data_IF_441249462673
#
_entry.id   IF_441249462673
#
_cell.length_a   1.000
_cell.length_b   1.000
_cell.length_c   1.000
_cell.angle_alpha   90.00
_cell.angle_beta   90.00
_cell.angle_gamma   90.00
#
_symmetry.space_group_name_H-M   'P 1'
#
loop_
_entity.id
_entity.type
_entity.pdbx_description
1 polymer ?
#
# COMPACT_ATOMS: atom_id res chain seq x y z
N UNK A 1 60.60 -29.08 -65.92
CA UNK A 1 60.06 -28.12 -65.14
C UNK A 1 59.51 -27.22 -65.27
N UNK A 2 58.40 -26.92 -64.30
CA UNK A 2 57.26 -26.63 -64.69
C UNK A 2 57.29 -25.26 -64.38
N UNK A 3 56.74 -24.80 -65.28
CA UNK A 3 56.55 -23.02 -65.47
C UNK A 3 55.36 -22.52 -64.89
N UNK A 4 54.54 -24.06 -64.41
CA UNK A 4 53.12 -23.46 -63.95
C UNK A 4 52.92 -23.45 -62.12
N UNK A 5 53.73 -23.53 -61.65
CA UNK A 5 54.05 -22.98 -60.43
C UNK A 5 54.41 -22.06 -59.78
N UNK A 6 54.72 -20.96 -60.50
CA UNK A 6 55.59 -19.68 -60.00
C UNK A 6 54.42 -18.56 -59.89
N UNK A 7 53.64 -18.62 -60.59
CA UNK A 7 52.43 -17.54 -61.40
C UNK A 7 51.10 -17.80 -60.36
N UNK A 8 50.89 -19.07 -59.73
CA UNK A 8 49.72 -19.15 -58.30
C UNK A 8 50.19 -18.22 -57.01
N UNK A 9 51.16 -18.25 -56.93
CA UNK A 9 51.87 -17.68 -55.71
C UNK A 9 52.06 -15.74 -55.84
N UNK A 10 52.17 -15.62 -57.57
CA UNK A 10 52.00 -14.40 -56.92
C UNK A 10 50.52 -13.64 -57.41
N UNK A 11 49.82 -14.34 -57.58
CA UNK A 11 48.19 -14.01 -57.59
C UNK A 11 47.19 -13.76 -56.40
N UNK A 12 48.50 -14.99 -55.31
CA UNK A 12 47.61 -14.79 -54.08
C UNK A 12 47.84 -13.46 -53.66
N UNK A 13 48.98 -12.51 -53.99
CA UNK A 13 49.15 -10.97 -53.31
C UNK A 13 48.23 -9.73 -53.73
N UNK A 14 47.45 -9.68 -54.42
CA UNK A 14 46.53 -9.08 -54.91
C UNK A 14 44.97 -9.20 -55.13
N UNK A 15 44.86 -10.34 -54.29
CA UNK A 15 43.19 -10.52 -53.71
C UNK A 15 43.07 -10.17 -52.10
N UNK A 16 42.44 -9.86 -51.55
CA UNK A 16 41.75 -9.53 -49.79
C UNK A 16 41.25 -10.93 -49.77
N UNK A 17 41.39 -11.73 -49.82
CA UNK A 17 40.63 -13.19 -50.15
C UNK A 17 40.53 -13.19 -48.49
N UNK A 18 38.91 -12.81 -48.07
CA UNK A 18 38.71 -12.65 -46.35
C UNK A 18 38.26 -14.91 -46.15
N UNK A 19 38.78 -14.92 -45.55
CA UNK A 19 38.22 -16.65 -44.75
C UNK A 19 37.48 -16.12 -44.13
N UNK A 20 36.01 -16.92 -44.44
CA UNK A 20 34.38 -16.46 -43.94
C UNK A 20 34.41 -17.24 -42.79
N UNK A 21 35.04 -18.60 -42.66
CA UNK A 21 35.30 -19.53 -41.66
C UNK A 21 35.90 -18.93 -40.38
N UNK A 22 36.95 -18.04 -40.39
CA UNK A 22 37.75 -18.00 -39.28
C UNK A 22 37.86 -16.21 -38.64
N UNK A 23 36.79 -15.99 -40.72
CA UNK A 23 36.20 -14.02 -39.78
C UNK A 23 34.98 -14.94 -39.09
N UNK A 24 33.93 -15.63 -39.21
CA UNK A 24 32.85 -15.91 -38.69
C UNK A 24 33.24 -16.88 -37.25
N UNK A 25 34.26 -17.39 -36.94
CA UNK A 25 34.81 -17.54 -35.97
C UNK A 25 35.05 -17.06 -34.97
N UNK A 26 36.13 -15.97 -35.47
CA UNK A 26 36.33 -14.83 -34.20
C UNK A 26 34.96 -14.32 -33.75
N UNK A 27 34.15 -13.88 -34.51
CA UNK A 27 33.29 -12.75 -34.47
C UNK A 27 32.16 -13.80 -33.88
N UNK A 28 31.99 -14.75 -33.59
CA UNK A 28 31.16 -15.59 -32.97
C UNK A 28 30.57 -15.34 -31.65
N UNK A 29 31.43 -14.64 -30.67
CA UNK A 29 31.22 -14.12 -29.76
C UNK A 29 30.65 -12.81 -29.95
N UNK A 30 30.68 -11.82 -30.74
CA UNK A 30 30.49 -10.59 -31.02
C UNK A 30 28.90 -11.25 -31.51
N UNK A 31 29.02 -11.67 -32.40
CA UNK A 31 27.38 -11.90 -32.85
C UNK A 31 26.59 -12.59 -31.96
N UNK A 32 26.76 -13.49 -30.77
CA UNK A 32 25.85 -14.34 -29.95
C UNK A 32 25.85 -13.16 -29.11
N UNK A 33 26.71 -11.96 -28.91
CA UNK A 33 26.85 -11.07 -27.81
C UNK A 33 25.00 -10.12 -28.18
N UNK A 34 25.61 -10.02 -29.70
CA UNK A 34 24.62 -9.00 -30.40
C UNK A 34 23.40 -9.85 -30.21
N UNK A 35 23.07 -11.23 -30.53
CA UNK A 35 21.67 -11.52 -30.79
C UNK A 35 21.42 -11.48 -29.49
N UNK A 36 22.45 -11.73 -27.91
CA UNK A 36 21.41 -11.88 -26.43
C UNK A 36 20.97 -10.46 -26.49
N UNK A 37 21.78 -9.19 -26.89
CA UNK A 37 21.33 -7.27 -26.76
C UNK A 37 20.12 -7.58 -27.77
N UNK A 38 19.81 -7.51 -28.93
CA UNK A 38 18.96 -7.31 -29.68
C UNK A 38 17.60 -8.16 -28.46
N UNK A 39 17.53 -9.21 -28.31
CA UNK A 39 16.69 -9.95 -27.93
C UNK A 39 16.11 -9.34 -26.08
N UNK A 40 17.78 -8.64 -25.97
CA UNK A 40 17.61 -7.96 -24.39
C UNK A 40 17.31 -6.87 -24.61
N UNK A 41 17.88 -5.66 -25.26
CA UNK A 41 17.51 -4.31 -24.51
C UNK A 41 16.33 -3.63 -25.16
N UNK A 42 15.57 -4.58 -25.23
CA UNK A 42 13.90 -3.30 -25.14
C UNK A 42 13.63 -3.88 -23.88
N UNK A 43 14.17 -4.94 -22.70
CA UNK A 43 13.47 -5.29 -22.00
C UNK A 43 14.03 -5.56 -20.35
N UNK A 44 13.80 -5.01 -19.15
CA UNK A 44 13.92 -5.15 -17.71
C UNK A 44 14.69 -6.28 -17.60
N UNK A 45 16.06 -6.31 -17.01
CA UNK A 45 16.49 -7.97 -17.19
C UNK A 45 16.05 -8.55 -16.10
N UNK A 46 15.56 -10.76 -16.35
CA UNK A 46 15.35 -11.28 -15.47
C UNK A 46 13.52 -12.02 -15.95
N UNK A 47 12.54 -10.97 -16.68
CA UNK A 47 11.73 -11.42 -17.18
C UNK A 47 11.35 -12.72 -18.39
N UNK A 48 12.40 -12.93 -19.35
CA UNK A 48 12.79 -13.46 -20.33
C UNK A 48 12.14 -14.60 -20.38
N UNK A 49 10.92 -15.10 -21.43
CA UNK A 49 11.01 -16.51 -21.83
C UNK A 49 11.24 -16.26 -23.27
N UNK A 50 12.48 -17.47 -23.86
CA UNK A 50 13.37 -17.98 -25.38
C UNK A 50 11.87 -17.78 -26.44
N UNK A 51 12.63 -16.92 -27.56
CA UNK A 51 11.71 -17.36 -28.49
C UNK A 51 11.19 -15.76 -29.30
N UNK A 52 10.41 -15.80 -30.64
CA UNK A 52 10.31 -14.16 -31.27
C UNK A 52 9.06 -14.25 -30.47
N UNK A 53 8.64 -12.77 -29.86
CA UNK A 53 7.80 -12.07 -29.26
C UNK A 53 6.89 -11.09 -30.15
N UNK A 54 5.38 -11.65 -30.05
CA UNK A 54 5.10 -10.41 -30.52
C UNK A 54 4.64 -9.02 -29.75
N UNK A 55 3.95 -8.51 -30.64
CA UNK A 55 4.14 -6.47 -30.36
C UNK A 55 3.91 -6.59 -28.78
N UNK A 56 2.67 -7.40 -28.11
CA UNK A 56 2.26 -7.10 -27.33
C UNK A 56 2.82 -7.69 -25.95
N UNK A 57 3.95 -8.75 -26.28
CA UNK A 57 4.85 -9.76 -25.74
C UNK A 57 5.77 -8.62 -25.42
N UNK A 58 6.23 -7.82 -26.00
CA UNK A 58 7.69 -6.74 -26.27
C UNK A 58 7.58 -5.82 -25.09
N UNK A 59 6.09 -5.92 -24.12
CA UNK A 59 5.77 -4.77 -22.84
C UNK A 59 6.36 -5.77 -21.73
N UNK A 60 7.30 -5.27 -20.41
CA UNK A 60 7.49 -5.66 -19.20
C UNK A 60 5.84 -6.69 -18.77
N UNK A 61 6.24 -7.62 -18.30
CA UNK A 61 4.91 -8.49 -17.69
C UNK A 61 3.94 -7.61 -16.82
N UNK A 62 4.95 -7.14 -15.87
CA UNK A 62 3.96 -5.83 -14.83
C UNK A 62 3.08 -4.67 -15.33
N UNK A 63 3.89 -4.17 -17.11
CA UNK A 63 2.91 -3.39 -17.80
C UNK A 63 1.62 -4.02 -18.35
N UNK A 64 1.97 -5.58 -19.05
CA UNK A 64 1.01 -6.03 -20.10
C UNK A 64 -0.24 -5.76 -19.23
N UNK A 65 -1.48 -5.75 -19.83
CA UNK A 65 -2.95 -6.09 -20.53
C UNK A 65 -3.64 -7.24 -20.56
N UNK A 66 -4.43 -7.61 -20.40
CA UNK A 66 -4.76 -8.68 -21.21
C UNK A 66 -5.93 -8.07 -22.47
N UNK A 67 -6.58 -6.55 -21.99
CA UNK A 67 -7.24 -6.41 -22.70
C UNK A 67 -6.73 -5.32 -24.17
N UNK A 68 -5.35 -5.58 -24.27
CA UNK A 68 -3.97 -4.70 -25.28
C UNK A 68 -5.15 -5.74 -26.07
N UNK A 69 -5.21 -6.29 -26.38
CA UNK A 69 -5.16 -7.33 -27.85
C UNK A 69 -6.28 -6.95 -28.47
N UNK A 70 -7.89 -6.37 -27.96
CA UNK A 70 -8.70 -6.12 -27.89
C UNK A 70 -8.81 -4.35 -28.83
N UNK A 71 -8.07 -3.50 -27.34
CA UNK A 71 -7.80 -2.00 -27.08
C UNK A 71 -6.40 -1.75 -27.11
N UNK A 72 -6.24 -1.14 -28.35
CA UNK A 72 -4.72 -0.56 -28.99
C UNK A 72 -4.84 0.64 -27.75
N UNK A 73 -5.85 1.32 -27.01
CA UNK A 73 -5.59 2.11 -25.68
C UNK A 73 -5.25 1.96 -24.58
N UNK A 74 -4.92 0.26 -24.35
CA UNK A 74 -4.09 0.02 -23.21
C UNK A 74 -2.93 -0.13 -23.17
N UNK A 75 -2.31 0.55 -24.58
CA UNK A 75 -0.71 0.29 -24.84
C UNK A 75 -0.56 1.75 -24.64
N UNK A 76 1.24 2.11 -24.17
CA UNK A 76 1.85 3.34 -24.06
C UNK A 76 1.76 3.80 -25.78
N UNK A 77 1.61 5.04 -25.67
CA UNK A 77 1.09 6.01 -26.83
C UNK A 77 1.88 5.75 -28.27
N UNK A 78 3.22 6.16 -27.98
CA UNK A 78 4.55 5.35 -28.55
C UNK A 78 4.35 3.92 -29.67
N UNK A 79 3.68 3.10 -28.83
CA UNK A 79 4.07 2.04 -29.42
C UNK A 79 2.28 1.42 -29.78
N UNK A 80 1.04 2.30 -30.06
CA UNK A 80 -0.09 2.14 -30.77
C UNK A 80 0.10 2.08 -32.02
N UNK A 81 0.45 3.43 -32.84
CA UNK A 81 0.31 3.09 -34.55
C UNK A 81 1.29 1.73 -34.94
N UNK A 82 2.74 1.26 -34.38
CA UNK A 82 2.97 0.08 -34.89
C UNK A 82 2.03 -0.99 -34.31
N UNK A 83 1.39 -1.37 -33.61
CA UNK A 83 0.50 -2.48 -32.45
C UNK A 83 -0.31 -2.39 -33.37
N UNK A 84 -0.97 -1.10 -33.74
CA UNK A 84 -2.34 -1.27 -34.82
C UNK A 84 -2.93 -2.64 -36.07
N UNK A 85 -1.28 -2.32 -36.62
CA UNK A 85 -1.17 -2.97 -37.99
C UNK A 85 -1.54 -4.66 -37.69
N UNK A 86 -1.03 -4.99 -36.36
CA UNK A 86 -0.83 -6.51 -36.14
C UNK A 86 -2.25 -6.58 -35.33
N UNK A 87 -3.04 -5.81 -34.52
CA UNK A 87 -4.07 -6.21 -33.99
C UNK A 87 -5.44 -6.01 -35.07
N UNK A 88 -4.92 -4.81 -36.32
CA UNK A 88 -5.69 -5.05 -37.60
C UNK A 88 -6.26 -6.53 -37.95
N UNK A 89 -4.52 -6.98 -38.39
CA UNK A 89 -4.80 -8.45 -38.99
C UNK A 89 -5.04 -9.73 -37.74
N UNK A 90 -5.44 -9.25 -36.53
CA UNK A 90 -5.93 -10.35 -35.66
C UNK A 90 -7.43 -10.28 -35.78
N UNK A 91 -7.81 -11.60 -35.57
CA UNK A 91 -9.66 -12.23 -35.86
C UNK A 91 -9.58 -12.19 -34.39
N UNK A 92 -10.62 -11.37 -33.70
CA UNK A 92 -11.27 -11.39 -32.33
C UNK A 92 -12.86 -12.17 -32.19
N UNK A 93 -12.95 -12.99 -31.35
CA UNK A 93 -14.14 -13.36 -30.95
C UNK A 93 -15.16 -12.05 -30.58
N UNK A 94 -16.19 -12.38 -31.04
CA UNK A 94 -17.15 -11.30 -30.24
C UNK A 94 -17.84 -11.59 -29.34
N UNK A 95 -17.66 -10.22 -28.39
CA UNK A 95 -17.74 -10.57 -26.74
C UNK A 95 -19.15 -10.20 -26.62
N UNK A 96 -19.68 -11.40 -25.74
CA UNK A 96 -20.76 -11.33 -24.93
C UNK A 96 -21.16 -9.42 -24.59
N UNK A 97 -22.51 -9.02 -24.25
CA UNK A 97 -22.62 -7.57 -23.93
C UNK A 97 -22.50 -7.27 -22.59
N UNK A 98 -21.53 -6.09 -22.72
CA UNK A 98 -20.78 -5.65 -21.57
C UNK A 98 -21.38 -5.46 -20.54
N UNK A 99 -20.69 -5.82 -19.27
CA UNK A 99 -21.22 -5.88 -17.74
C UNK A 99 -21.42 -4.36 -17.60
N UNK A 100 -20.76 -3.56 -18.39
CA UNK A 100 -21.53 -2.09 -18.25
C UNK A 100 -22.41 -1.73 -18.64
N UNK A 101 -22.97 -2.27 -19.79
CA UNK A 101 -24.49 -2.15 -19.98
C UNK A 101 -25.60 -2.95 -18.84
N UNK A 102 -25.31 -3.70 -18.10
CA UNK A 102 -26.04 -4.57 -17.23
C UNK A 102 -25.53 -3.30 -16.13
N UNK A 103 -24.95 -2.90 -15.44
CA UNK A 103 -24.51 -2.17 -14.24
C UNK A 103 -24.75 -0.72 -14.43
N UNK A 104 -25.87 -0.39 -13.90
CA UNK A 104 -26.64 1.31 -14.62
C UNK A 104 -25.29 2.08 -13.41
N UNK A 105 -24.86 3.31 -13.30
CA UNK A 105 -24.21 3.94 -12.60
C UNK A 105 -24.92 4.94 -11.89
N UNK A 106 -26.21 5.16 -11.93
CA UNK A 106 -27.00 5.96 -11.09
C UNK A 106 -27.57 5.54 -9.81
N UNK A 107 -27.34 4.30 -9.23
CA UNK A 107 -27.18 3.46 -8.07
C UNK A 107 -26.08 3.12 -7.09
N UNK A 108 -24.53 3.49 -8.27
CA UNK A 108 -23.41 3.15 -7.67
C UNK A 108 -23.14 3.10 -6.12
N UNK A 109 -23.38 4.08 -5.85
CA UNK A 109 -22.90 4.79 -4.55
C UNK A 109 -23.86 4.64 -3.37
N UNK A 110 -25.58 4.07 -3.39
CA UNK A 110 -26.38 3.87 -2.92
C UNK A 110 -26.26 2.14 -2.61
N UNK A 111 -25.65 1.48 -3.43
CA UNK A 111 -25.13 0.35 -3.92
C UNK A 111 -23.37 -0.35 -2.97
N UNK A 112 -22.99 1.00 -2.69
CA UNK A 112 -21.69 0.93 -1.56
C UNK A 112 -22.47 0.89 -0.23
N UNK A 113 -22.92 2.20 -0.15
CA UNK A 113 -23.55 2.06 1.63
C UNK A 113 -24.09 1.02 1.66
N UNK A 114 -24.95 0.26 0.96
CA UNK A 114 -25.50 -0.89 1.67
C UNK A 114 -24.65 -2.27 1.40
N UNK A 115 -23.81 -2.33 0.80
CA UNK A 115 -22.58 -3.44 1.45
C UNK A 115 -21.50 -3.08 2.48
N UNK A 116 -21.37 -1.36 2.31
CA UNK A 116 -20.96 -1.21 4.03
C UNK A 116 -21.09 -1.30 5.14
N UNK A 117 -22.78 -1.28 5.05
CA UNK A 117 -23.51 -1.54 6.43
C UNK A 117 -22.96 -3.36 7.13
N UNK A 118 -22.76 -4.15 6.16
CA UNK A 118 -22.27 -5.49 6.33
C UNK A 118 -21.01 -6.05 7.22
N UNK A 119 -19.84 -5.10 6.66
CA UNK A 119 -18.65 -4.80 6.83
C UNK A 119 -17.72 -3.12 7.04
N UNK A 120 -17.27 -2.84 7.08
CA UNK A 120 -16.77 -1.68 7.23
C UNK A 120 -15.63 -1.52 6.30
N UNK A 121 -15.55 -0.66 5.46
CA UNK A 121 -15.04 0.19 4.24
C UNK A 121 -13.64 1.17 4.62
N UNK A 122 -12.40 1.03 3.98
CA UNK A 122 -11.56 2.17 4.26
C UNK A 122 -11.91 2.92 3.33
N UNK A 123 -11.30 3.88 3.28
CA UNK A 123 -11.61 4.84 2.02
C UNK A 123 -10.95 4.52 0.87
N UNK A 124 -9.99 3.81 0.61
CA UNK A 124 -9.00 3.09 -0.28
C UNK A 124 -9.44 1.63 -0.15
N UNK A 125 -11.38 1.38 -0.05
CA UNK A 125 -11.12 -0.14 -0.23
C UNK A 125 -11.76 0.09 -1.72
N UNK A 126 -12.18 0.54 -2.86
CA UNK A 126 -12.46 0.43 -3.85
C UNK A 126 -10.83 0.25 -4.81
N UNK A 127 -9.75 0.64 -4.31
CA UNK A 127 -8.74 1.06 -4.76
C UNK A 127 -8.23 -0.66 -4.46
N UNK A 128 -8.11 -0.98 -3.24
CA UNK A 128 -7.51 -2.31 -3.13
C UNK A 128 -8.42 -3.43 -3.66
N UNK A 129 -9.65 -3.20 -3.50
CA UNK A 129 -10.41 -4.47 -3.98
C UNK A 129 -10.47 -5.22 -5.62
N UNK A 130 -9.71 -3.82 -5.99
CA UNK A 130 -9.04 -3.75 -7.47
C UNK A 130 -7.90 -4.67 -7.62
N UNK A 131 -7.10 -4.62 -6.55
CA UNK A 131 -5.89 -4.63 -6.87
C UNK A 131 -5.29 -5.84 -5.96
N UNK A 132 -6.04 -6.62 -4.80
CA UNK A 132 -5.77 -7.44 -3.54
C UNK A 132 -7.23 -8.47 -3.45
N UNK A 133 -7.25 -9.48 -2.90
CA UNK A 133 -8.30 -10.10 -2.44
C UNK A 133 -8.32 -10.27 -0.92
N UNK A 134 -9.98 -9.10 -0.72
CA UNK A 134 -10.11 -9.06 0.24
C UNK A 134 -10.84 -9.80 1.06
N UNK A 135 -10.29 -9.62 2.13
CA UNK A 135 -10.92 -10.11 3.64
C UNK A 135 -11.68 -9.70 4.61
N UNK A 136 -12.54 -10.55 5.46
CA UNK A 136 -13.24 -9.82 6.16
C UNK A 136 -13.06 -10.16 7.92
N UNK A 137 -12.59 -9.37 8.18
CA UNK A 137 -11.86 -9.59 9.69
C UNK A 137 -12.10 -8.12 10.70
N UNK A 138 -12.48 -8.63 11.95
CA UNK A 138 -12.37 -7.77 12.99
C UNK A 138 -13.71 -6.48 13.23
N UNK A 139 -14.57 -6.68 11.96
CA UNK A 139 -15.74 -6.29 11.05
C UNK A 139 -15.35 -5.04 10.10
N UNK A 140 -14.24 -5.19 9.73
CA UNK A 140 -13.49 -4.91 8.12
C UNK A 140 -13.32 -5.64 7.05
N UNK A 141 -13.77 -4.70 5.86
CA UNK A 141 -13.08 -5.23 4.82
C UNK A 141 -11.72 -5.18 4.40
N UNK A 142 -10.73 -5.95 4.58
CA UNK A 142 -9.05 -5.40 4.12
C UNK A 142 -8.29 -6.07 3.09
N UNK A 143 -7.67 -5.49 2.88
CA UNK A 143 -6.85 -6.22 1.59
C UNK A 143 -5.57 -7.31 2.26
N UNK A 144 -5.41 -8.48 1.82
CA UNK A 144 -4.59 -9.81 2.44
C UNK A 144 -3.54 -9.90 1.72
N UNK A 145 -3.82 -10.17 0.09
CA UNK A 145 -2.57 -10.61 -0.90
C UNK A 145 -2.89 -9.99 -2.29
N UNK A 146 -2.27 -9.22 -3.06
CA UNK A 146 -2.03 -9.05 -4.03
C UNK A 146 -2.44 -9.64 -5.21
N UNK A 147 -3.15 -9.60 -6.59
CA UNK A 147 -3.21 -10.93 -7.62
C UNK A 147 -2.46 -10.55 -7.92
N UNK A 148 -1.22 -10.07 -7.94
CA UNK A 148 0.29 -10.40 -8.55
C UNK A 148 1.00 -11.10 -7.90
N UNK A 149 1.79 -12.20 -8.42
CA UNK A 149 2.91 -12.71 -7.18
C UNK A 149 3.81 -11.84 -6.78
N UNK A 150 3.85 -10.55 -5.72
CA UNK A 150 4.80 -9.96 -5.85
C UNK A 150 5.72 -10.01 -4.09
N UNK A 151 5.75 -11.48 -3.79
CA UNK A 151 6.45 -11.82 -2.07
C UNK A 151 7.73 -10.93 -2.66
N UNK A 152 8.71 -11.49 -3.25
CA UNK A 152 10.01 -11.50 -3.81
C UNK A 152 9.88 -9.98 -4.14
N UNK A 153 9.73 -9.05 -4.94
CA UNK A 153 9.53 -7.72 -5.33
C UNK A 153 9.17 -6.99 -3.92
N UNK A 154 8.28 -7.41 -3.09
CA UNK A 154 8.02 -6.29 -2.48
C UNK A 154 9.26 -6.34 -1.06
N UNK A 155 9.77 -7.62 -1.31
CA UNK A 155 10.62 -7.59 0.04
C UNK A 155 12.20 -6.75 -0.68
N UNK A 156 12.21 -6.86 -1.88
CA UNK A 156 13.41 -6.06 -2.44
C UNK A 156 12.91 -4.69 -2.41
N UNK A 157 11.95 -4.13 -2.71
CA UNK A 157 11.28 -2.89 -2.97
C UNK A 157 11.32 -2.68 -1.42
N UNK A 158 11.02 -3.00 0.00
CA UNK A 158 11.37 -2.36 0.72
C UNK A 158 12.82 -2.37 1.37
N UNK A 159 13.67 -2.92 1.23
CA UNK A 159 15.09 -2.60 1.46
C UNK A 159 15.75 -1.70 0.34
N UNK A 160 15.44 -1.44 -0.88
CA UNK A 160 16.26 -0.96 -2.02
C UNK A 160 15.47 0.18 -2.32
N UNK A 161 13.90 0.83 -2.05
CA UNK A 161 12.77 1.11 -2.61
C UNK A 161 11.75 1.44 -2.03
N UNK A 162 10.92 1.94 -1.99
CA UNK A 162 9.68 2.40 -0.89
C UNK A 162 8.01 0.90 -1.09
N UNK A 163 7.97 0.86 -0.10
CA UNK A 163 6.60 -0.10 -0.01
C UNK A 163 5.70 0.88 1.14
N UNK A 164 4.22 1.08 0.50
CA UNK A 164 3.44 1.24 1.20
C UNK A 164 2.03 0.64 1.64
N UNK A 165 1.63 0.55 3.05
CA UNK A 165 0.65 -0.38 3.32
C UNK A 165 -0.42 0.69 4.21
N UNK A 166 -1.51 0.42 4.25
CA UNK A 166 -2.70 1.09 4.64
C UNK A 166 -3.12 0.72 6.20
N UNK A 167 -2.86 1.70 6.97
CA UNK A 167 -3.17 1.09 8.17
C UNK A 167 -4.51 1.94 8.99
N UNK A 168 -4.98 2.29 8.12
CA UNK A 168 -6.19 3.37 8.71
C UNK A 168 -7.73 2.64 9.51
N UNK A 169 -7.41 0.51 9.54
CA UNK A 169 -8.27 0.35 10.36
C UNK A 169 -7.90 0.66 12.09
N UNK A 170 -6.65 0.97 11.88
CA UNK A 170 -6.12 0.78 13.67
C UNK A 170 -7.27 1.87 14.04
N UNK A 171 -7.86 1.81 15.63
CA UNK A 171 -8.57 2.62 16.15
C UNK A 171 -7.35 4.10 17.40
N UNK A 172 -8.27 5.01 16.91
CA UNK A 172 -7.82 5.90 17.59
C UNK A 172 -8.74 6.25 18.61
N UNK A 173 -7.80 6.05 19.78
CA UNK A 173 -8.21 6.43 21.17
C UNK A 173 -7.74 8.19 21.57
N UNK A 174 -8.69 9.34 21.47
CA UNK A 174 -7.31 10.33 22.33
C UNK A 174 -8.28 11.07 23.66
N UNK A 175 -7.08 11.09 24.60
CA UNK A 175 -7.74 11.52 26.32
C UNK A 175 -7.23 12.76 26.27
N UNK A 176 -8.04 13.47 26.42
CA UNK A 176 -7.89 15.15 26.67
C UNK A 176 -7.78 15.78 28.25
N UNK A 177 -6.38 16.26 29.05
CA UNK A 177 -6.61 16.21 29.77
C UNK A 177 -5.61 17.63 30.33
N UNK A 178 -6.50 18.65 31.18
CA UNK A 178 -5.42 19.43 31.82
C UNK A 178 -3.83 19.01 32.62
N UNK A 179 -4.03 18.49 33.64
CA UNK A 179 -3.36 17.85 34.20
C UNK A 179 -3.05 16.54 34.10
N UNK A 180 -1.36 16.34 33.76
CA UNK A 180 -0.74 15.41 33.17
C UNK A 180 -0.80 14.05 34.65
N UNK A 181 -0.41 14.40 35.53
CA UNK A 181 -0.50 13.90 36.85
C UNK A 181 -1.09 12.71 37.37
N UNK A 182 -2.66 12.86 37.33
CA UNK A 182 -3.49 11.93 37.59
C UNK A 182 -4.17 10.78 36.86
N UNK A 183 -4.02 11.57 35.40
CA UNK A 183 -4.23 10.16 34.05
C UNK A 183 -2.67 9.39 34.27
N UNK A 184 -1.65 9.89 34.67
CA UNK A 184 -0.60 8.95 34.49
C UNK A 184 -0.84 8.05 35.72
N UNK A 185 -0.82 8.52 37.28
CA UNK A 185 -0.98 7.36 38.20
C UNK A 185 -2.36 6.77 37.65
N UNK A 186 -3.34 7.26 37.44
CA UNK A 186 -4.86 5.73 36.97
C UNK A 186 -3.53 4.46 35.26
N UNK A 187 -2.58 5.36 34.70
CA UNK A 187 -2.24 4.53 33.80
C UNK A 187 -1.43 3.42 34.32
N UNK A 188 -1.09 4.04 35.08
CA UNK A 188 0.36 2.48 36.13
C UNK A 188 -0.38 1.68 36.14
N UNK A 189 -1.90 1.82 36.67
CA UNK A 189 -2.33 0.02 36.22
C UNK A 189 -2.16 -0.62 35.48
N UNK A 190 -2.63 -0.19 34.30
CA UNK A 190 -2.62 -0.81 33.36
C UNK A 190 -1.27 -1.14 32.48
N UNK A 191 -0.22 -0.84 32.66
CA UNK A 191 1.34 -0.57 32.30
C UNK A 191 2.34 -1.36 33.33
N UNK A 192 3.03 -2.27 32.70
CA UNK A 192 4.07 -3.11 33.53
C UNK A 192 5.21 -2.13 33.64
N UNK A 193 6.35 -1.57 33.95
CA UNK A 193 7.28 -0.98 33.59
C UNK A 193 8.66 -1.33 33.98
N UNK A 194 8.47 -3.02 33.91
CA UNK A 194 9.60 -4.40 34.01
C UNK A 194 9.35 -4.83 32.26
N UNK A 195 8.11 -4.58 31.37
CA UNK A 195 7.87 -5.29 30.30
C UNK A 195 8.07 -4.39 28.87
N UNK A 196 8.00 -2.87 29.51
CA UNK A 196 7.47 -2.33 28.06
C UNK A 196 7.76 -0.37 28.79
N UNK A 197 8.03 0.57 27.92
CA UNK A 197 7.94 1.54 28.55
C UNK A 197 6.54 2.25 28.26
N UNK A 198 6.75 2.55 29.39
CA UNK A 198 4.80 3.03 30.39
C UNK A 198 5.39 4.74 29.62
N UNK A 199 3.52 5.72 29.68
CA UNK A 199 3.59 6.76 29.51
C UNK A 199 3.96 7.39 30.56
N UNK A 200 4.59 7.38 31.22
CA UNK A 200 5.13 8.14 32.59
C UNK A 200 6.66 8.23 32.41
N UNK A 201 7.17 6.98 31.20
CA UNK A 201 9.02 7.76 31.38
C UNK A 201 8.88 8.85 30.25
N UNK A 202 10.03 9.29 30.80
CA UNK A 202 10.32 10.49 30.29
C UNK A 202 10.72 11.00 28.84
N UNK A 203 11.08 9.49 28.33
CA UNK A 203 11.04 9.46 26.85
C UNK A 203 9.75 9.62 26.12
N UNK A 204 8.31 9.08 26.57
CA UNK A 204 7.64 9.63 26.03
C UNK A 204 6.36 10.86 26.33
N UNK A 205 7.35 11.30 27.68
CA UNK A 205 7.27 12.86 27.83
C UNK A 205 6.74 13.75 26.89
N UNK A 206 8.10 13.41 25.97
CA UNK A 206 8.57 14.69 25.55
C UNK A 206 7.60 14.71 23.91
N UNK A 207 7.05 13.64 23.42
CA UNK A 207 5.87 13.71 22.56
C UNK A 207 6.08 13.37 21.30
N UNK A 208 7.92 13.54 20.83
CA UNK A 208 8.56 13.65 19.50
C UNK A 208 8.30 11.97 19.30
N UNK A 209 8.19 11.12 19.63
CA UNK A 209 7.93 9.63 19.52
C UNK A 209 7.06 8.55 19.80
N UNK A 210 6.07 8.14 18.73
CA UNK A 210 5.32 7.09 19.17
C UNK A 210 5.94 5.56 19.60
N UNK A 211 5.29 5.03 21.13
CA UNK A 211 5.80 4.61 21.96
C UNK A 211 5.37 3.22 21.60
N UNK A 212 5.57 1.54 21.62
CA UNK A 212 4.84 0.58 21.37
C UNK A 212 4.78 0.12 22.60
N UNK A 213 4.16 -0.25 23.23
CA UNK A 213 3.93 -0.81 24.83
C UNK A 213 2.53 -1.89 25.02
N UNK A 214 2.41 -2.55 25.94
CA UNK A 214 1.66 -3.59 26.33
C UNK A 214 0.48 -2.90 27.49
N UNK A 215 -1.07 -3.57 27.10
CA UNK A 215 -1.86 -3.28 27.90
C UNK A 215 -2.68 -4.30 28.47
N UNK A 216 -2.47 -4.79 30.19
CA UNK A 216 -3.11 -5.44 30.87
C UNK A 216 -4.30 -4.64 31.42
N UNK A 217 -5.05 -5.80 31.76
CA UNK A 217 -6.17 -5.28 33.11
C UNK A 217 -5.77 -4.93 34.22
N UNK A 218 -6.30 -3.77 34.99
CA UNK A 218 -5.76 -2.89 35.86
C UNK A 218 -4.90 -3.68 36.62
N UNK A 219 -3.71 -3.68 37.32
CA UNK A 219 -3.15 -4.15 38.53
C UNK A 219 -3.28 -5.81 38.43
N UNK A 220 -3.05 -6.27 37.01
CA UNK A 220 -3.40 -7.98 37.01
C UNK A 220 -2.34 -8.24 36.46
N UNK A 221 -1.21 -7.50 36.64
CA UNK A 221 0.23 -7.92 35.32
C UNK A 221 1.15 -9.37 36.13
N UNK A 222 1.42 -10.39 36.24
CA UNK A 222 1.47 -10.79 34.86
C UNK A 222 0.35 -11.23 33.55
N UNK A 223 -0.71 -11.55 34.66
CA UNK A 223 -2.36 -12.06 34.15
C UNK A 223 -2.86 -10.61 33.49
N UNK A 224 -3.91 -11.39 32.45
CA UNK A 224 -4.83 -10.14 32.39
C UNK A 224 -4.36 -9.16 31.18
N UNK A 225 -3.59 -9.93 30.57
CA UNK A 225 -2.90 -9.35 28.85
C UNK A 225 -3.88 -9.29 27.86
N UNK A 226 -4.15 -7.92 27.44
CA UNK A 226 -5.00 -7.53 26.55
C UNK A 226 -3.97 -7.54 25.14
N UNK A 227 -3.46 -6.64 25.36
CA UNK A 227 -2.88 -6.51 23.58
C UNK A 227 -1.71 -5.78 23.57
N UNK A 228 -0.90 -5.62 22.71
CA UNK A 228 -0.30 -4.35 22.32
C UNK A 228 -1.02 -3.12 21.64
N UNK A 229 0.22 -1.88 21.88
CA UNK A 229 -0.60 -0.51 21.84
C UNK A 229 -0.35 0.27 21.52
N UNK A 230 0.26 1.67 20.65
CA UNK A 230 1.02 2.24 20.17
C UNK A 230 0.10 3.42 21.32
N UNK A 231 0.99 4.29 21.21
CA UNK A 231 0.98 5.61 22.37
C UNK A 231 1.83 7.01 21.56
N UNK A 232 1.21 8.02 21.98
CA UNK A 232 2.10 9.38 21.55
C UNK A 232 1.32 10.06 22.60
N UNK A 233 2.53 11.29 23.23
CA UNK A 233 2.13 12.10 23.66
C UNK A 233 1.58 13.38 22.83
N UNK A 234 0.74 14.32 22.95
CA UNK A 234 0.72 15.68 22.02
C UNK A 234 0.38 16.81 23.16
N UNK A 235 1.15 18.13 22.89
CA UNK A 235 0.71 19.55 23.90
C UNK A 235 0.24 19.94 23.18
N UNK A 236 -0.92 20.61 23.31
CA UNK A 236 -1.34 21.82 22.27
C UNK A 236 -1.37 23.34 23.01
N UNK A 237 -1.36 24.20 21.99
CA UNK A 237 -0.36 25.17 22.48
C UNK A 237 -1.77 25.85 24.06
N UNK A 238 -2.64 25.42 24.15
CA UNK A 238 -3.73 26.23 24.71
C UNK A 238 -3.27 25.20 26.83
N UNK A 239 -2.05 25.00 26.51
CA UNK A 239 -1.92 24.31 27.78
C UNK A 239 -2.75 22.84 28.26
N UNK A 240 -3.47 22.24 27.34
CA UNK A 240 -3.69 21.24 27.26
C UNK A 240 -3.05 20.08 26.65
N UNK A 241 -3.29 18.72 27.68
CA UNK A 241 -2.49 17.70 26.99
C UNK A 241 -2.94 16.53 26.46
N UNK A 242 -2.38 16.00 25.77
CA UNK A 242 -3.39 14.64 24.34
C UNK A 242 -2.49 13.89 24.36
N UNK A 243 -3.11 12.61 25.43
CA UNK A 243 -2.50 11.33 25.03
C UNK A 243 -3.09 10.20 23.93
N UNK A 244 -2.52 9.84 22.59
CA UNK A 244 -3.40 9.54 21.63
C UNK A 244 -2.97 8.14 21.71
N UNK A 245 -3.85 7.28 21.36
CA UNK A 245 -3.41 5.35 21.82
C UNK A 245 -4.09 5.29 20.41
N UNK A 246 -3.36 4.51 19.81
CA UNK A 246 -3.71 3.28 18.69
C UNK A 246 -4.12 2.14 18.80
N UNK A 247 -5.25 1.71 18.59
CA UNK A 247 -5.54 -0.01 19.26
C UNK A 247 -5.79 -0.64 17.86
N UNK A 248 -5.42 -1.94 17.46
CA UNK A 248 -6.40 -3.35 17.18
C UNK A 248 -7.98 -3.30 17.00
N UNK A 249 -8.52 -2.98 16.12
CA UNK A 249 -10.20 -3.12 15.74
C UNK A 249 -10.94 -4.76 16.79
N UNK A 250 -9.99 -5.34 17.19
CA UNK A 250 -10.09 -6.43 17.53
C UNK A 250 -10.29 -6.14 18.86
N UNK A 251 -9.75 -5.36 19.72
CA UNK A 251 -8.71 -4.83 21.36
C UNK A 251 -9.83 -3.47 21.75
N UNK A 252 -10.01 -3.00 20.70
CA UNK A 252 -10.29 -1.46 21.04
C UNK A 252 -11.04 -1.28 22.12
N UNK A 253 -12.37 -2.28 21.81
CA UNK A 253 -13.38 -2.29 22.62
C UNK A 253 -13.48 -2.59 24.28
N UNK A 254 -12.20 -3.65 24.21
CA UNK A 254 -12.10 -3.88 25.81
C UNK A 254 -11.15 -3.00 26.27
N UNK A 255 -10.00 -2.56 25.76
CA UNK A 255 -9.23 -0.90 26.05
C UNK A 255 -10.16 0.26 26.06
N UNK A 256 -10.96 0.45 25.35
CA UNK A 256 -11.81 1.81 25.86
C UNK A 256 -12.55 1.07 27.06
N UNK A 257 -13.43 0.18 27.18
CA UNK A 257 -13.95 -0.14 28.35
C UNK A 257 -13.31 0.12 29.73
N UNK A 258 -12.22 -0.82 29.60
CA UNK A 258 -11.25 -0.44 30.95
C UNK A 258 -10.63 0.76 31.22
N UNK A 259 -10.58 1.53 30.22
CA UNK A 259 -10.25 3.30 30.45
C UNK A 259 -11.25 3.99 30.49
N UNK A 260 -12.50 3.93 30.11
CA UNK A 260 -13.91 4.63 30.77
C UNK A 260 -13.65 4.01 32.35
N UNK A 261 -13.70 2.79 32.75
CA UNK A 261 -13.86 2.79 34.43
C UNK A 261 -13.15 3.04 34.78
N UNK A 262 -11.92 3.26 34.67
CA UNK A 262 -10.60 3.31 35.52
C UNK A 262 -10.31 5.29 35.39
N UNK A 263 -10.38 5.52 34.45
CA UNK A 263 -10.31 6.99 34.32
C UNK A 263 -11.74 7.68 34.83
N UNK A 264 -12.95 7.11 35.07
CA UNK A 264 -13.99 7.95 35.75
C UNK A 264 -14.91 8.82 34.56
N UNK A 265 -14.53 8.73 32.93
CA UNK A 265 -14.49 9.44 32.27
C UNK A 265 -15.98 9.23 30.89
N UNK A 266 -16.56 10.45 31.04
CA UNK A 266 -17.65 10.32 30.09
C UNK A 266 -17.66 10.47 28.99
N UNK A 267 -18.00 9.28 27.98
CA UNK A 267 -17.99 9.34 26.52
C UNK A 267 -18.41 10.62 25.58
N UNK A 268 -17.40 11.38 25.21
CA UNK A 268 -18.18 12.59 23.87
C UNK A 268 -18.11 11.65 22.44
N UNK A 269 -19.02 11.28 22.86
CA UNK A 269 -19.44 11.10 21.30
C UNK A 269 -19.24 12.25 20.09
N UNK A 270 -18.30 12.00 18.93
CA UNK A 270 -18.23 13.79 18.44
C UNK A 270 -19.09 13.14 17.32
N UNK A 271 -20.41 13.92 17.39
CA UNK A 271 -21.03 13.99 16.09
C UNK A 271 -21.45 15.00 16.44
N UNK A 272 -21.70 15.48 15.54
CA UNK A 272 -21.73 16.86 14.60
C UNK A 272 -20.97 18.37 14.71
N UNK A 273 -20.80 18.65 13.50
CA UNK A 273 -20.42 19.95 12.96
C UNK A 273 -21.22 21.30 13.41
N UNK A 274 -20.18 21.79 14.06
CA UNK A 274 -20.60 23.61 13.47
C UNK A 274 -22.12 23.84 14.08
N UNK A 275 -22.11 24.61 15.01
CA UNK A 275 -22.88 25.81 15.51
C UNK A 275 -22.34 26.09 16.71
N UNK A 276 -21.88 27.57 16.71
CA UNK A 276 -20.77 28.38 17.48
C UNK A 276 -21.82 28.67 18.88
N UNK A 277 -21.41 29.04 19.92
CA UNK A 277 -21.58 30.06 20.85
C UNK A 277 -22.36 29.36 21.79
N UNK A 278 -22.83 29.78 23.53
CA UNK A 278 -22.12 30.48 24.54
C UNK A 278 -20.91 30.07 25.62
N UNK A 279 -20.30 30.69 26.32
CA UNK A 279 -19.99 30.55 27.34
C UNK A 279 -20.77 30.63 28.71
N UNK A 280 -20.73 29.61 29.85
CA UNK A 280 -21.24 30.04 31.43
C UNK A 280 -20.33 29.05 31.70
N UNK A 281 -19.80 29.27 32.69
CA UNK A 281 -19.25 28.49 34.29
C UNK A 281 -19.20 27.30 34.86
N UNK A 282 -17.97 27.14 35.11
CA UNK A 282 -17.68 26.25 36.46
C UNK A 282 -18.57 25.23 36.67
N UNK A 283 -17.60 24.10 36.51
CA UNK A 283 -17.48 23.14 37.95
C UNK A 283 -15.94 22.38 36.77
N UNK A 284 -14.91 22.32 38.07
CA UNK A 284 -13.54 21.16 38.18
C UNK A 284 -13.65 19.91 38.20
N UNK A 285 -12.92 19.19 36.72
CA UNK A 285 -13.34 18.00 36.68
C UNK A 285 -13.72 17.59 35.74
N UNK A 286 -12.96 17.40 34.54
CA UNK A 286 -13.37 16.80 32.91
C UNK A 286 -11.93 16.27 32.35
N UNK A 287 -11.71 15.35 32.65
CA UNK A 287 -11.61 14.22 31.66
C UNK A 287 -11.84 14.07 30.48
N UNK A 288 -11.86 14.69 29.47
CA UNK A 288 -12.49 13.82 28.29
C UNK A 288 -11.79 12.73 27.19
N UNK A 289 -12.71 11.84 27.33
CA UNK A 289 -11.85 10.66 26.32
C UNK A 289 -12.88 11.12 24.72
N UNK A 290 -12.18 11.94 23.91
CA UNK A 290 -12.88 11.90 22.62
C UNK A 290 -12.26 10.46 21.56
N UNK A 291 -13.50 9.72 20.88
CA UNK A 291 -13.30 8.75 20.59
C UNK A 291 -13.72 9.06 18.99
N UNK A 292 -12.53 8.62 17.90
CA UNK A 292 -12.72 8.76 16.63
C UNK A 292 -13.28 7.58 16.54
N UNK A 293 -14.59 7.25 16.53
CA UNK A 293 -15.61 6.13 15.76
C UNK A 293 -15.35 6.75 14.56
N UNK A 294 -14.91 6.06 12.89
CA UNK A 294 -14.29 5.90 11.99
C UNK A 294 -16.28 5.73 11.69
N UNK A 295 -17.34 6.24 12.04
CA UNK A 295 -18.50 6.72 11.28
C UNK A 295 -18.82 7.86 10.70
N UNK A 296 -18.00 7.73 9.18
CA UNK A 296 -18.46 8.34 8.24
C UNK A 296 -19.64 8.51 7.62
N UNK A 297 -20.26 9.62 7.58
CA UNK A 297 -21.32 10.26 7.52
C UNK A 297 -21.14 10.36 6.44
N UNK A 298 -22.41 9.34 5.06
CA UNK A 298 -22.54 9.78 3.65
C UNK A 298 -23.18 11.47 3.88
N UNK A 299 -22.75 12.37 3.78
CA UNK A 299 -22.91 13.45 2.40
C UNK A 299 -21.84 14.72 2.62
N UNK A 300 -21.59 15.53 1.72
CA UNK A 300 -21.03 16.93 1.22
C UNK A 300 -20.32 17.59 1.98
N UNK A 301 -19.58 17.97 0.77
CA UNK A 301 -18.75 18.82 0.63
C UNK A 301 -18.33 19.96 1.55
N UNK A 302 -17.12 20.42 2.43
CA UNK A 302 -16.49 21.28 1.58
C UNK A 302 -14.62 21.32 2.19
N UNK A 303 -14.03 21.47 1.14
CA UNK A 303 -12.43 21.65 1.79
C UNK A 303 -12.69 22.69 2.97
N UNK A 304 -12.12 22.72 3.69
CA UNK A 304 -10.83 24.32 4.19
C UNK A 304 -9.54 23.08 4.99
N UNK A 305 -8.46 23.77 4.67
CA UNK A 305 -7.26 23.35 4.73
C UNK A 305 -7.01 24.43 5.79
N UNK A 306 -6.52 23.84 7.09
CA UNK A 306 -5.89 24.79 7.88
C UNK A 306 -5.32 23.00 9.34
#
# INVERSE_FOLDING_TARGET
MSWGQLDDELLSSQKRVIDVNKFVETNIKQVSELLQAVDNDNLVGREVTKGPRTVLQRLPRHMRRRAMSYNVKRLPRRRRSYALQFIKASRHRKKPPSRFRRRRPRNLLQAYARRNRKNIWLETHIWHAKRFFMIERWGYKIPFQSFQRAFRPTYRDSVHHCVIQDMSFLRCIQIVMGDRAPVLSALHAFFSPLACLTPASKFAEDGRFEVSAFFYKPNEYPKGFIGPIRFMWSANRDGTHCLVIWTHPSISDQVLEHLIVHLNASKLDTVEGGKGLTADSDTGGFNDISYCKNEYLSNSLNCTVS
#
